data_IF_281618975386
#
_entry.id   IF_281618975386
#
_cell.length_a   1.000
_cell.length_b   1.000
_cell.length_c   1.000
_cell.angle_alpha   90.00
_cell.angle_beta   90.00
_cell.angle_gamma   90.00
#
_symmetry.space_group_name_H-M   'P 1'
#
loop_
_entity.id
_entity.type
_entity.pdbx_description
1 polymer ?
#
# COMPACT_ATOMS: atom_id res chain seq x y z
N UNK A 1 2.03 2.01 5.07
CA UNK A 1 1.46 2.49 6.24
C UNK A 1 1.48 4.14 5.74
N UNK A 2 0.50 4.64 6.27
CA UNK A 2 1.01 6.56 5.83
C UNK A 2 1.54 7.21 7.36
N UNK A 3 1.52 6.49 8.12
CA UNK A 3 2.08 6.81 9.67
C UNK A 3 1.19 7.93 10.63
N UNK A 4 0.32 8.29 9.51
CA UNK A 4 -0.69 9.51 10.02
C UNK A 4 -0.71 9.80 11.78
N UNK A 5 -1.42 8.16 11.90
CA UNK A 5 -1.52 8.03 13.17
C UNK A 5 -0.18 6.78 14.25
N UNK A 6 0.32 7.87 14.71
CA UNK A 6 1.74 7.68 15.46
C UNK A 6 1.10 5.90 15.91
N UNK A 7 0.54 5.97 16.61
CA UNK A 7 0.65 4.17 17.41
C UNK A 7 0.78 3.43 16.34
N UNK A 8 0.30 3.31 14.96
CA UNK A 8 0.67 2.65 14.26
C UNK A 8 1.92 1.98 13.52
N UNK A 9 2.92 2.97 14.21
CA UNK A 9 4.17 2.58 14.39
C UNK A 9 4.72 1.19 14.76
N UNK A 10 3.92 0.60 16.06
CA UNK A 10 3.82 -0.75 16.09
C UNK A 10 2.91 -1.77 15.33
N UNK A 11 2.55 -1.55 13.95
CA UNK A 11 2.66 -2.51 13.37
C UNK A 11 4.11 -3.05 12.26
N UNK A 12 5.07 -1.74 12.68
CA UNK A 12 5.92 -2.23 11.82
C UNK A 12 7.16 -1.91 12.69
N UNK A 13 7.34 -1.79 13.70
CA UNK A 13 8.18 -2.10 14.89
C UNK A 13 8.90 -2.71 15.52
N UNK A 14 8.43 -4.02 15.32
CA UNK A 14 8.86 -5.89 15.00
C UNK A 14 8.98 -6.15 13.81
N UNK A 15 9.29 -5.71 12.30
CA UNK A 15 10.05 -6.10 11.42
C UNK A 15 10.95 -5.94 10.99
N UNK A 16 11.13 -6.77 10.12
CA UNK A 16 12.88 -6.68 9.43
C UNK A 16 12.87 -5.96 8.51
N UNK A 17 12.85 -4.50 7.94
CA UNK A 17 12.48 -3.74 6.69
C UNK A 17 13.63 -3.33 6.65
N UNK A 18 13.48 -2.96 4.91
CA UNK A 18 15.30 -2.45 4.35
C UNK A 18 14.63 -0.85 4.57
N UNK A 19 13.90 -0.55 3.86
CA UNK A 19 12.99 0.50 3.86
C UNK A 19 11.34 1.15 4.29
N UNK A 20 11.19 2.40 4.79
CA UNK A 20 9.66 2.72 4.72
C UNK A 20 9.37 3.80 3.43
N UNK A 21 8.39 3.64 2.84
CA UNK A 21 8.04 4.23 2.10
C UNK A 21 6.08 4.43 2.14
N UNK A 22 5.79 5.70 2.03
CA UNK A 22 4.45 6.16 2.29
C UNK A 22 3.52 5.28 1.18
N UNK A 23 2.50 5.37 1.26
CA UNK A 23 1.39 4.29 0.49
C UNK A 23 1.16 4.84 -0.51
N UNK A 24 1.09 6.07 -0.90
CA UNK A 24 0.58 6.60 -2.10
C UNK A 24 2.16 7.52 -2.39
N UNK A 25 3.13 7.70 -2.27
CA UNK A 25 4.63 7.81 -2.83
C UNK A 25 4.90 6.48 -3.44
N UNK A 26 5.09 5.18 -3.00
CA UNK A 26 4.97 3.68 -2.96
C UNK A 26 4.42 3.50 -4.25
N UNK A 27 3.06 3.75 -4.58
CA UNK A 27 2.22 2.97 -5.84
C UNK A 27 2.24 4.09 -7.11
N UNK A 28 3.08 5.75 -7.00
CA UNK A 28 3.29 6.26 -7.68
C UNK A 28 4.32 6.06 -8.51
N UNK A 29 5.18 5.56 -7.09
CA UNK A 29 6.74 5.30 -7.77
C UNK A 29 6.98 3.86 -8.37
N UNK A 30 6.09 2.98 -7.77
CA UNK A 30 6.12 1.80 -8.82
C UNK A 30 5.62 1.79 -9.82
N UNK A 31 4.41 2.50 -10.53
CA UNK A 31 3.83 2.90 -11.81
C UNK A 31 4.51 3.40 -12.72
N UNK A 32 6.24 4.09 -12.21
CA UNK A 32 6.94 4.71 -12.68
C UNK A 32 8.35 4.22 -13.37
N UNK A 33 8.10 3.02 -12.82
CA UNK A 33 9.26 1.80 -12.36
C UNK A 33 10.53 2.01 -11.83
N UNK A 34 10.27 3.30 -11.09
CA UNK A 34 11.35 3.79 -9.74
C UNK A 34 11.32 3.02 -8.81
N UNK A 35 11.39 1.95 -8.68
CA UNK A 35 11.37 0.74 -8.03
C UNK A 35 12.49 -0.42 -8.04
N UNK A 36 12.79 -0.26 -9.68
CA UNK A 36 13.77 -1.06 -10.03
C UNK A 36 13.65 -2.74 -10.34
N UNK A 37 13.83 -3.42 -10.29
CA UNK A 37 13.12 -4.93 -10.23
C UNK A 37 12.43 -5.72 -9.06
N UNK A 38 11.39 -5.17 -9.36
CA UNK A 38 10.48 -5.95 -8.16
C UNK A 38 9.97 -7.67 -8.72
N UNK A 39 10.12 -8.60 -7.83
CA UNK A 39 10.18 -10.16 -7.80
C UNK A 39 8.64 -10.40 -7.19
N UNK A 40 7.97 -9.85 -6.19
CA UNK A 40 6.89 -10.18 -5.49
C UNK A 40 6.73 -8.98 -4.47
N UNK A 41 5.24 -8.78 -4.99
CA UNK A 41 4.64 -7.68 -3.81
C UNK A 41 3.62 -8.44 -3.08
N UNK A 42 3.87 -8.35 -1.68
CA UNK A 42 2.49 -9.10 -1.04
C UNK A 42 1.70 -7.73 -0.49
N UNK A 43 0.01 -7.78 -1.12
CA UNK A 43 -0.13 -6.31 -0.36
C UNK A 43 -0.92 -6.00 0.44
N UNK A 44 -0.59 -6.35 1.77
CA UNK A 44 -1.59 -6.00 2.94
C UNK A 44 -2.31 -4.84 3.64
N UNK A 45 -1.98 -3.99 2.55
CA UNK A 45 -2.77 -2.78 2.94
C UNK A 45 -4.10 -2.68 2.85
N UNK A 46 -5.12 -1.76 3.62
CA UNK A 46 -6.46 -1.47 3.56
C UNK A 46 -6.76 -1.01 4.19
N UNK A 47 -8.05 -0.60 4.65
CA UNK A 47 -9.00 -0.20 5.89
C UNK A 47 -9.39 -1.45 6.26
N UNK A 48 -8.76 -1.58 7.73
CA UNK A 48 -9.48 -3.00 8.50
C UNK A 48 -10.42 -2.96 9.42
N UNK A 49 -11.38 -1.57 9.21
CA UNK A 49 -12.43 -1.19 10.24
C UNK A 49 -13.51 -1.73 10.04
N UNK A 50 -14.04 -2.58 10.49
CA UNK A 50 -14.94 -3.33 10.27
C UNK A 50 -16.59 -2.63 10.21
N UNK A 51 -16.33 -1.43 10.44
CA UNK A 51 -17.32 -0.27 11.45
C UNK A 51 -16.91 1.18 10.46
N UNK A 52 -16.21 1.17 9.33
CA UNK A 52 -16.16 2.06 8.64
C UNK A 52 -17.58 1.79 7.71
N UNK A 53 -18.80 3.26 7.55
CA UNK A 53 -19.68 3.44 7.18
C UNK A 53 -19.64 4.52 5.79
N UNK A 54 -17.84 4.69 5.44
CA UNK A 54 -17.81 5.66 4.15
C UNK A 54 -17.68 4.85 3.37
N UNK A 55 -18.54 3.84 2.36
CA UNK A 55 -18.10 3.57 1.23
C UNK A 55 -17.37 3.87 0.43
N UNK A 56 -17.15 5.37 0.31
CA UNK A 56 -16.62 5.70 -1.18
C UNK A 56 -15.14 5.77 -0.52
N UNK A 57 -14.81 5.88 0.93
CA UNK A 57 -13.34 5.67 0.98
C UNK A 57 -13.41 3.93 1.22
N UNK A 58 -13.93 3.46 1.50
CA UNK A 58 -13.57 1.93 1.28
C UNK A 58 -13.04 1.10 -0.15
N UNK A 59 -13.99 2.23 -0.97
CA UNK A 59 -13.51 1.58 -2.43
C UNK A 59 -12.13 2.42 -2.85
N UNK A 60 -12.11 3.55 -2.16
CA UNK A 60 -10.92 4.38 -2.97
C UNK A 60 -9.66 3.55 -2.20
N UNK A 61 -9.68 3.11 -0.92
CA UNK A 61 -8.20 2.97 -0.12
C UNK A 61 -8.23 1.48 -0.64
N UNK A 62 -9.39 0.54 -0.79
CA UNK A 62 -9.11 -0.72 -0.55
C UNK A 62 -9.13 -1.16 -1.91
N UNK A 63 -10.24 -1.16 -2.23
CA UNK A 63 -10.42 -1.59 -4.05
C UNK A 63 -9.99 -0.96 -5.27
N UNK A 64 -9.96 0.46 -5.45
CA UNK A 64 -9.35 0.73 -6.29
C UNK A 64 -7.46 0.87 -6.38
N UNK A 65 -7.21 1.15 -5.03
CA UNK A 65 -5.86 0.62 -4.80
C UNK A 65 -5.34 -0.08 -5.43
N UNK A 66 -6.00 -1.46 -4.65
CA UNK A 66 -5.52 -2.97 -5.10
C UNK A 66 -5.64 -2.98 -6.77
N UNK A 67 -6.32 -2.71 -7.27
CA UNK A 67 -6.57 -3.04 -8.65
C UNK A 67 -5.27 -1.73 -9.53
N UNK A 68 -5.15 -0.93 -8.71
CA UNK A 68 -3.98 -0.05 -9.48
C UNK A 68 -2.95 -1.36 -9.05
N UNK A 69 -2.32 -1.36 -8.37
CA UNK A 69 -1.29 -2.03 -7.72
C UNK A 69 -1.38 -3.24 -8.47
N UNK A 70 -2.05 -4.17 -8.70
CA UNK A 70 -2.26 -5.34 -9.74
C UNK A 70 -1.90 -5.36 -11.02
N UNK A 71 -2.68 -3.74 -11.64
CA UNK A 71 -1.87 -3.57 -13.02
C UNK A 71 -0.55 -3.12 -13.33
N UNK A 72 -0.23 -2.45 -11.86
CA UNK A 72 1.23 -2.02 -11.93
C UNK A 72 2.21 -3.09 -11.88
N UNK A 73 1.93 -4.13 -10.99
CA UNK A 73 2.43 -5.70 -11.12
C UNK A 73 2.47 -5.64 -12.22
N UNK A 74 1.38 -5.87 -13.17
CA UNK A 74 1.19 -7.12 -14.14
C UNK A 74 2.30 -6.38 -15.26
N UNK A 75 2.11 -5.15 -15.33
CA UNK A 75 2.57 -3.79 -16.31
C UNK A 75 4.45 -4.20 -16.35
N UNK A 76 4.78 -4.39 -15.24
CA UNK A 76 6.42 -4.53 -14.45
C UNK A 76 7.20 -6.23 -15.38
N UNK A 77 5.67 -6.80 -16.12
CA UNK A 77 6.72 -7.67 -16.73
C UNK A 77 7.38 -8.18 -17.69
#
# INVERSE_FOLDING_TARGET
>A
DDLTDGHKIANLADLQIADYLDKDDFLARLENGGLGRVEAVFHQGACSTTTEWNGKYMMDVNYAYSKRLLHACLALR
#
